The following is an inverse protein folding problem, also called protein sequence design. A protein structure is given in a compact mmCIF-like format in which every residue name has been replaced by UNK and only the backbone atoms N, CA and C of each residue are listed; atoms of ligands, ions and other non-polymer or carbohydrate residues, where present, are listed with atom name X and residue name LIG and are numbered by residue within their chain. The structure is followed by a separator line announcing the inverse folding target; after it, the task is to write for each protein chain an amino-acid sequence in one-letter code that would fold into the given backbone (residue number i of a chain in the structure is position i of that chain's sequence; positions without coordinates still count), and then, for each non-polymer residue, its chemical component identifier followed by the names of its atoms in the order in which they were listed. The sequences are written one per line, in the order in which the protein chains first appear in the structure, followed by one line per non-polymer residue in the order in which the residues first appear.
data_IF_637550922603
#
_entry.id   IF_637550922603
#
_cell.length_a   1.000
_cell.length_b   1.000
_cell.length_c   1.000
_cell.angle_alpha   90.00
_cell.angle_beta   90.00
_cell.angle_gamma   90.00
#
_symmetry.space_group_name_H-M   'P 1'
#
loop_
_entity.id
_entity.type
_entity.pdbx_description
1 polymer ?
#
# COMPACT_ATOMS: atom_id res chain seq x y z
N UNK A 1 0.31 -38.82 -28.74
CA UNK A 1 -0.32 -37.95 -29.35
C UNK A 1 0.40 -37.32 -28.33
N UNK A 2 0.56 -35.72 -29.81
CA UNK A 2 1.45 -35.68 -31.35
C UNK A 2 2.62 -34.79 -30.87
N UNK A 3 3.21 -35.20 -32.12
CA UNK A 3 3.84 -34.48 -33.21
C UNK A 3 4.33 -33.56 -33.49
N UNK A 4 5.77 -33.50 -33.51
CA UNK A 4 6.07 -33.16 -35.45
C UNK A 4 6.02 -31.88 -35.30
N UNK A 5 6.93 -31.13 -35.63
CA UNK A 5 7.87 -30.53 -36.68
C UNK A 5 7.81 -29.52 -37.30
N UNK A 6 8.90 -28.50 -37.63
CA UNK A 6 8.47 -27.69 -38.47
C UNK A 6 10.52 -27.48 -39.34
N UNK A 7 10.50 -28.49 -40.09
CA UNK A 7 11.41 -27.75 -40.60
C UNK A 7 11.14 -26.60 -41.91
N UNK A 8 12.12 -25.58 -41.85
CA UNK A 8 12.27 -25.05 -43.51
C UNK A 8 13.88 -25.20 -43.24
N UNK A 9 13.73 -24.59 -45.09
CA UNK A 9 15.01 -24.91 -45.50
C UNK A 9 16.24 -24.44 -46.21
N UNK A 10 17.04 -24.98 -46.66
CA UNK A 10 18.33 -25.43 -47.56
C UNK A 10 18.21 -24.33 -48.44
N UNK A 11 19.37 -23.90 -48.79
CA UNK A 11 19.94 -23.90 -50.03
C UNK A 11 22.02 -23.21 -50.17
N UNK A 12 22.67 -24.74 -50.61
CA UNK A 12 23.23 -25.00 -51.65
C UNK A 12 24.38 -23.90 -51.66
N UNK A 13 25.71 -24.10 -51.92
CA UNK A 13 26.23 -25.46 -52.53
C UNK A 13 27.63 -25.36 -52.44
N UNK A 14 28.56 -26.44 -52.05
CA UNK A 14 29.15 -27.27 -53.27
C UNK A 14 30.51 -26.98 -52.89
N UNK A 15 31.24 -28.42 -52.66
CA UNK A 15 32.30 -28.86 -53.71
C UNK A 15 34.02 -28.66 -52.80
N UNK A 16 34.91 -29.51 -53.30
CA UNK A 16 34.88 -31.38 -53.44
C UNK A 16 36.35 -31.52 -53.39
N UNK A 17 36.46 -32.99 -53.49
CA UNK A 17 37.76 -33.70 -53.56
C UNK A 17 38.46 -34.24 -52.23
N UNK A 18 38.21 -35.23 -52.51
CA UNK A 18 39.15 -36.45 -51.86
C UNK A 18 40.99 -36.53 -51.60
N UNK A 19 41.42 -37.31 -50.93
CA UNK A 19 42.70 -37.25 -51.13
C UNK A 19 43.77 -38.03 -50.28
N UNK A 20 43.70 -39.19 -49.90
CA UNK A 20 44.74 -40.46 -49.50
C UNK A 20 46.46 -40.37 -48.77
N UNK A 21 46.50 -40.08 -47.93
CA UNK A 21 47.32 -41.09 -47.17
C UNK A 21 49.01 -40.71 -47.39
N UNK A 22 49.40 -40.42 -46.39
CA UNK A 22 51.05 -40.50 -46.27
C UNK A 22 51.71 -40.27 -46.82
N UNK A 23 53.30 -39.59 -47.18
CA UNK A 23 54.41 -39.73 -46.77
C UNK A 23 55.59 -38.14 -46.69
N UNK A 24 55.74 -38.52 -45.63
CA UNK A 24 57.13 -37.94 -45.27
C UNK A 24 58.30 -37.03 -46.44
N UNK A 25 58.23 -35.95 -46.31
CA UNK A 25 59.94 -35.66 -46.62
C UNK A 25 59.86 -33.84 -46.38
N UNK A 26 60.49 -33.62 -44.61
CA UNK A 26 61.06 -32.17 -44.78
C UNK A 26 60.46 -30.89 -45.49
N UNK A 27 59.99 -29.94 -44.66
CA UNK A 27 60.53 -28.53 -45.37
C UNK A 27 60.98 -28.09 -44.02
N UNK A 28 61.49 -27.28 -42.89
CA UNK A 28 61.62 -26.14 -42.61
C UNK A 28 60.95 -25.95 -41.55
N UNK A 29 60.81 -26.08 -40.60
CA UNK A 29 60.80 -25.25 -39.52
C UNK A 29 61.47 -24.17 -39.43
N UNK A 30 60.80 -23.01 -39.48
CA UNK A 30 61.20 -21.03 -39.38
C UNK A 30 60.81 -21.29 -37.62
N UNK A 31 61.01 -22.39 -36.76
CA UNK A 31 62.03 -21.52 -35.39
C UNK A 31 61.97 -20.41 -34.99
N UNK A 32 60.74 -19.42 -34.55
CA UNK A 32 61.26 -18.82 -33.18
C UNK A 32 62.03 -19.57 -32.87
N UNK A 33 63.90 -19.01 -32.34
CA UNK A 33 64.46 -19.56 -31.21
C UNK A 33 63.37 -19.77 -29.99
N UNK A 34 63.09 -20.67 -29.42
CA UNK A 34 62.37 -20.95 -27.92
C UNK A 34 63.49 -20.04 -27.22
N UNK A 35 63.20 -18.56 -26.74
CA UNK A 35 63.96 -18.00 -26.19
C UNK A 35 63.68 -18.50 -24.64
N UNK A 36 64.50 -18.88 -23.60
CA UNK A 36 64.46 -18.83 -22.15
C UNK A 36 64.50 -17.47 -21.70
N UNK A 37 63.93 -17.61 -20.68
CA UNK A 37 64.23 -16.15 -19.45
C UNK A 37 64.41 -16.84 -18.26
N UNK A 38 65.27 -15.80 -17.91
CA UNK A 38 65.55 -16.46 -16.31
C UNK A 38 64.41 -16.23 -15.10
N UNK A 39 64.02 -17.23 -13.94
CA UNK A 39 62.73 -17.15 -13.19
C UNK A 39 63.76 -16.93 -11.68
N UNK A 40 63.73 -16.08 -11.50
CA UNK A 40 64.77 -15.27 -10.47
C UNK A 40 63.88 -15.93 -9.07
N UNK A 41 62.47 -15.93 -8.74
CA UNK A 41 62.02 -15.97 -7.60
C UNK A 41 61.45 -17.47 -7.19
N UNK A 42 61.61 -18.43 -8.55
CA UNK A 42 61.05 -19.78 -8.73
C UNK A 42 59.27 -20.03 -9.07
N UNK A 43 58.51 -18.73 -9.07
CA UNK A 43 57.32 -19.17 -9.92
C UNK A 43 57.03 -19.44 -11.21
N UNK A 44 57.77 -19.78 -11.82
CA UNK A 44 57.68 -20.69 -13.05
C UNK A 44 57.88 -19.51 -14.40
N UNK A 45 57.63 -17.88 -13.83
CA UNK A 45 57.13 -16.65 -14.79
C UNK A 45 59.10 -16.43 -15.20
N UNK A 46 59.16 -15.53 -16.45
CA UNK A 46 60.64 -15.11 -16.87
C UNK A 46 60.56 -13.96 -16.78
N UNK A 47 61.85 -13.39 -16.52
CA UNK A 47 62.53 -11.75 -16.72
C UNK A 47 62.55 -11.49 -18.17
N UNK A 48 62.00 -10.68 -18.61
CA UNK A 48 61.30 -10.15 -19.83
C UNK A 48 62.92 -9.04 -20.28
N UNK A 49 63.64 -9.03 -19.41
CA UNK A 49 64.77 -8.27 -19.84
C UNK A 49 66.20 -8.97 -19.29
N UNK A 50 65.76 -10.02 -18.82
CA UNK A 50 66.80 -11.02 -18.92
C UNK A 50 66.57 -12.70 -19.47
N UNK A 51 66.88 -12.67 -20.87
CA UNK A 51 66.17 -13.65 -21.85
C UNK A 51 67.18 -13.97 -22.52
N UNK A 52 67.53 -15.52 -23.01
CA UNK A 52 68.70 -16.02 -23.89
C UNK A 52 67.98 -16.92 -24.34
N UNK A 53 69.47 -17.14 -25.57
CA UNK A 53 68.84 -18.83 -26.39
C UNK A 53 69.44 -19.96 -25.47
N UNK A 54 68.40 -21.11 -26.16
CA UNK A 54 68.58 -22.36 -25.03
C UNK A 54 69.85 -22.69 -24.63
N UNK A 55 70.82 -22.46 -26.15
CA UNK A 55 72.13 -23.03 -26.08
C UNK A 55 73.12 -22.16 -24.57
N UNK A 56 72.50 -20.69 -24.44
CA UNK A 56 73.54 -19.96 -23.35
C UNK A 56 72.10 -19.81 -22.29
N UNK A 57 71.44 -20.83 -21.85
CA UNK A 57 70.27 -20.50 -20.69
C UNK A 57 71.11 -21.55 -19.38
N UNK A 58 70.72 -20.78 -18.47
CA UNK A 58 71.14 -21.85 -17.11
C UNK A 58 70.14 -22.42 -16.43
N UNK A 59 70.34 -23.32 -15.80
CA UNK A 59 69.37 -24.53 -15.13
C UNK A 59 68.11 -23.60 -14.03
N UNK A 60 67.42 -23.58 -14.30
CA UNK A 60 66.08 -22.92 -13.69
C UNK A 60 65.42 -21.81 -14.53
N UNK A 61 65.68 -21.97 -16.10
CA UNK A 61 65.33 -20.95 -17.05
C UNK A 61 64.16 -21.37 -17.46
N UNK A 62 62.71 -20.59 -17.60
CA UNK A 62 61.06 -20.79 -18.13
C UNK A 62 61.06 -19.97 -19.62
N UNK A 63 60.88 -20.69 -20.30
CA UNK A 63 60.34 -20.47 -21.54
C UNK A 63 59.16 -19.78 -22.07
N UNK A 64 58.88 -18.29 -20.94
CA UNK A 64 58.06 -17.10 -21.11
C UNK A 64 58.99 -16.03 -20.49
N UNK A 65 58.09 -15.18 -20.69
CA UNK A 65 59.15 -13.36 -20.50
C UNK A 65 58.09 -13.15 -19.74
N UNK A 66 56.84 -13.13 -19.11
CA UNK A 66 55.52 -12.75 -18.17
C UNK A 66 55.78 -12.14 -17.15
N UNK A 67 57.14 -12.78 -16.62
CA UNK A 67 57.30 -11.86 -15.04
C UNK A 67 57.09 -10.76 -14.99
N UNK A 68 56.11 -10.15 -14.31
CA UNK A 68 56.56 -8.29 -13.39
C UNK A 68 57.54 -8.05 -12.77
N UNK A 69 57.26 -8.93 -11.28
CA UNK A 69 57.94 -8.44 -10.44
C UNK A 69 59.07 -9.69 -10.21
N UNK A 70 60.18 -9.98 -11.09
CA UNK A 70 61.16 -11.26 -10.63
C UNK A 70 61.98 -11.24 -9.58
N UNK A 71 61.37 -10.32 -8.71
CA UNK A 71 61.50 -10.54 -6.75
C UNK A 71 60.45 -11.12 -6.00
N UNK A 72 58.79 -10.87 -6.48
CA UNK A 72 58.31 -11.15 -5.68
C UNK A 72 57.24 -12.97 -6.40
N UNK A 73 57.39 -13.79 -5.90
CA UNK A 73 57.16 -15.12 -6.27
C UNK A 73 55.57 -15.33 -6.53
N UNK A 74 54.62 -14.07 -6.23
CA UNK A 74 52.75 -13.78 -6.55
C UNK A 74 52.52 -12.96 -7.21
N UNK A 75 53.97 -12.56 -7.87
CA UNK A 75 53.25 -11.12 -9.24
C UNK A 75 53.44 -12.06 -10.83
N UNK A 76 52.53 -12.08 -11.16
CA UNK A 76 52.95 -12.74 -12.43
C UNK A 76 51.42 -12.54 -13.22
N UNK A 77 51.51 -13.03 -14.30
CA UNK A 77 49.81 -13.25 -14.84
C UNK A 77 49.05 -14.77 -14.52
N UNK A 78 48.29 -14.33 -13.88
CA UNK A 78 47.24 -15.17 -12.91
C UNK A 78 47.46 -15.82 -12.01
N UNK A 79 48.26 -14.96 -11.27
CA UNK A 79 48.05 -14.83 -9.53
C UNK A 79 46.87 -14.08 -8.70
N UNK A 80 46.64 -13.25 -9.65
CA UNK A 80 44.94 -12.78 -9.30
C UNK A 80 43.86 -13.94 -9.77
N UNK A 81 43.44 -14.98 -9.55
CA UNK A 81 43.01 -16.25 -10.41
C UNK A 81 41.12 -15.52 -10.98
N UNK A 82 40.63 -14.41 -10.31
CA UNK A 82 39.57 -13.85 -11.25
C UNK A 82 40.13 -12.79 -12.17
N UNK A 83 41.35 -12.50 -12.00
CA UNK A 83 42.12 -11.48 -13.21
C UNK A 83 42.76 -11.64 -14.07
N UNK A 84 42.72 -12.99 -14.76
CA UNK A 84 44.29 -13.60 -14.73
C UNK A 84 45.11 -13.62 -16.44
N UNK A 85 44.26 -12.02 -16.53
CA UNK A 85 45.36 -11.46 -17.44
C UNK A 85 46.20 -10.07 -17.23
N UNK A 86 45.71 -9.82 -15.93
CA UNK A 86 46.75 -8.94 -15.21
C UNK A 86 47.69 -9.65 -14.85
N UNK A 87 49.02 -8.77 -15.14
CA UNK A 87 50.20 -8.73 -13.89
C UNK A 87 50.09 -8.26 -12.83
N UNK A 88 49.10 -9.32 -11.82
CA UNK A 88 48.75 -8.64 -10.44
C UNK A 88 49.53 -9.22 -9.23
N UNK A 89 49.92 -8.73 -8.35
CA UNK A 89 49.88 -9.66 -7.03
C UNK A 89 48.46 -9.75 -6.30
N UNK A 90 48.44 -10.93 -5.63
CA UNK A 90 47.13 -11.06 -4.82
C UNK A 90 47.78 -11.43 -3.44
N UNK A 91 47.98 -10.24 -2.28
CA UNK A 91 48.78 -10.59 -1.45
C UNK A 91 47.73 -11.04 -0.57
N UNK A 92 46.60 -11.56 -0.36
CA UNK A 92 45.80 -11.64 0.65
C UNK A 92 45.24 -13.27 0.51
N UNK A 93 45.22 -13.35 -0.75
CA UNK A 93 45.58 -14.99 -1.28
C UNK A 93 43.41 -14.99 -1.73
N UNK A 94 42.99 -14.20 -2.05
CA UNK A 94 41.44 -14.27 -2.40
C UNK A 94 41.30 -14.00 -3.74
N UNK A 95 42.07 -14.08 -4.79
CA UNK A 95 41.90 -14.50 -5.89
C UNK A 95 41.52 -12.95 -6.69
N UNK A 96 41.59 -12.07 -6.18
CA UNK A 96 41.47 -10.70 -6.69
C UNK A 96 43.14 -9.96 -6.43
N UNK A 97 43.37 -9.13 -7.81
CA UNK A 97 44.84 -8.43 -7.77
C UNK A 97 44.85 -7.35 -7.29
N UNK A 98 45.54 -6.70 -6.07
CA UNK A 98 45.80 -5.52 -5.32
C UNK A 98 45.56 -4.06 -5.94
N UNK A 99 44.71 -3.22 -5.80
CA UNK A 99 44.76 -2.37 -6.26
C UNK A 99 45.89 -1.16 -6.41
N UNK A 100 46.20 -0.79 -5.26
CA UNK A 100 47.87 0.27 -5.16
C UNK A 100 48.88 -1.20 -5.18
N UNK A 101 49.42 -2.01 -6.43
CA UNK A 101 50.50 -2.72 -6.70
C UNK A 101 51.79 -1.60 -6.33
N UNK A 102 52.67 -2.37 -6.25
CA UNK A 102 53.64 -1.57 -6.69
C UNK A 102 54.44 -1.54 -7.75
N UNK A 103 55.07 -0.07 -8.12
CA UNK A 103 55.78 0.27 -9.33
C UNK A 103 55.79 -0.83 -10.88
N UNK A 104 55.29 -1.19 -11.22
CA UNK A 104 55.60 -2.26 -12.31
C UNK A 104 54.62 -3.17 -12.60
N UNK A 105 53.63 -3.30 -11.31
CA UNK A 105 52.67 -4.07 -11.90
C UNK A 105 51.33 -4.04 -12.33
N UNK A 106 50.23 -4.46 -12.82
CA UNK A 106 49.19 -3.99 -12.94
C UNK A 106 48.34 -3.98 -11.87
N UNK A 107 47.52 -2.63 -11.55
CA UNK A 107 46.55 -2.96 -10.62
C UNK A 107 45.43 -3.40 -10.96
N UNK A 108 45.17 -4.35 -9.59
CA UNK A 108 43.22 -5.10 -10.22
C UNK A 108 42.72 -4.50 -9.74
N UNK A 109 41.17 -5.62 -9.39
CA UNK A 109 40.41 -4.73 -8.47
C UNK A 109 39.77 -5.12 -6.90
N UNK A 110 40.72 -5.74 -6.52
CA UNK A 110 40.52 -5.81 -4.61
C UNK A 110 40.56 -4.67 -3.75
N UNK A 111 40.02 -4.15 -3.43
CA UNK A 111 39.77 -2.80 -2.50
C UNK A 111 40.73 -2.63 -1.14
N UNK A 112 41.26 -3.63 -0.63
CA UNK A 112 42.15 -3.95 0.84
C UNK A 112 42.56 -5.51 0.44
N UNK A 113 43.54 -4.79 -0.45
CA UNK A 113 45.24 -6.17 -0.25
C UNK A 113 45.71 -6.50 0.78
N UNK A 114 44.86 -6.46 1.94
CA UNK A 114 45.07 -6.84 3.03
C UNK A 114 44.30 -8.01 3.81
N UNK A 115 43.21 -8.07 3.09
CA UNK A 115 41.73 -8.22 3.80
C UNK A 115 40.71 -9.46 2.58
N UNK A 116 41.39 -10.35 2.36
CA UNK A 116 40.50 -11.56 1.73
C UNK A 116 39.13 -11.66 1.59
N UNK A 117 38.43 -10.59 1.78
CA UNK A 117 37.11 -10.79 2.03
C UNK A 117 36.52 -9.14 1.76
N UNK A 118 37.20 -8.18 0.77
CA UNK A 118 37.10 -6.59 0.47
C UNK A 118 37.42 -6.56 -1.02
N UNK A 119 36.52 -7.39 -1.64
CA UNK A 119 36.49 -7.39 -3.05
C UNK A 119 35.27 -7.08 -3.88
N UNK A 120 35.79 -7.31 -5.06
CA UNK A 120 34.02 -7.50 -6.34
C UNK A 120 33.78 -8.83 -6.20
N UNK A 121 31.97 -8.39 -5.13
CA UNK A 121 31.24 -9.81 -5.59
C UNK A 121 31.24 -10.38 -4.00
N UNK A 122 32.11 -10.06 -2.90
CA UNK A 122 32.01 -10.16 -1.47
C UNK A 122 30.55 -10.16 -1.20
N UNK A 123 30.27 -8.68 -1.53
CA UNK A 123 28.45 -8.79 -1.05
C UNK A 123 27.67 -9.52 -2.22
N UNK A 124 27.24 -10.88 -1.93
CA UNK A 124 26.25 -11.37 -3.48
C UNK A 124 25.58 -10.72 -4.09
N UNK A 125 24.86 -10.11 -3.35
CA UNK A 125 23.17 -9.49 -3.56
C UNK A 125 23.79 -7.87 -4.02
N UNK A 126 25.22 -7.15 -3.31
CA UNK A 126 25.49 -6.21 -4.69
C UNK A 126 27.53 -6.07 -5.35
N UNK A 127 27.66 -7.42 -6.17
CA UNK A 127 28.87 -7.66 -6.74
C UNK A 127 29.35 -6.79 -7.79
N UNK A 128 28.99 -5.59 -7.93
CA UNK A 128 29.68 -4.36 -8.40
C UNK A 128 30.17 -3.78 -7.46
N UNK A 129 30.51 -3.52 -6.04
CA UNK A 129 30.89 -3.21 -5.41
C UNK A 129 32.15 -3.82 -4.92
N UNK A 130 32.98 -3.15 -4.52
CA UNK A 130 34.22 -3.40 -3.66
C UNK A 130 33.82 -3.23 -2.53
N UNK A 131 33.47 -4.71 -1.87
CA UNK A 131 32.88 -4.24 -0.20
C UNK A 131 33.34 -5.60 0.27
N UNK A 132 32.66 -5.71 1.55
CA UNK A 132 33.15 -6.06 3.01
C UNK A 132 31.65 -6.85 3.00
N UNK A 133 31.77 -8.36 3.56
CA UNK A 133 30.52 -8.27 4.39
C UNK A 133 30.92 -9.13 5.62
N UNK A 134 30.63 -8.75 6.91
CA UNK A 134 31.44 -9.01 7.76
C UNK A 134 30.66 -9.48 8.56
N UNK A 135 29.28 -10.08 8.47
CA UNK A 135 28.38 -10.96 8.97
C UNK A 135 27.65 -12.50 8.10
N UNK A 136 27.58 -12.03 6.81
CA UNK A 136 27.90 -13.46 6.15
C UNK A 136 26.23 -12.86 5.39
N UNK A 137 25.46 -12.29 5.46
CA UNK A 137 23.97 -11.83 4.98
C UNK A 137 23.78 -11.48 3.34
N UNK A 138 25.25 -11.32 2.44
CA UNK A 138 25.16 -10.78 1.49
C UNK A 138 24.92 -9.49 0.96
N UNK A 139 25.04 -8.90 1.58
CA UNK A 139 24.91 -7.13 2.06
C UNK A 139 26.04 -6.84 2.11
N UNK A 140 26.63 -5.41 1.21
CA UNK A 140 28.30 -4.58 2.19
C UNK A 140 28.28 -4.27 3.04
N UNK A 141 28.80 -3.76 3.95
CA UNK A 141 29.01 -3.05 5.31
C UNK A 141 28.72 -1.55 4.91
N UNK A 142 27.83 -1.05 5.79
CA UNK A 142 27.68 0.17 5.41
C UNK A 142 28.53 1.28 5.58
N UNK A 143 29.38 1.20 7.00
CA UNK A 143 30.39 1.81 7.60
C UNK A 143 31.66 0.83 7.12
N UNK A 144 32.32 0.45 6.55
CA UNK A 144 33.33 -0.59 5.89
C UNK A 144 34.48 0.69 6.33
N UNK A 145 35.83 -0.27 5.89
CA UNK A 145 37.05 0.74 6.04
C UNK A 145 37.85 1.73 4.79
N UNK A 146 38.10 2.75 5.35
CA UNK A 146 38.83 3.38 4.25
C UNK A 146 39.83 2.66 2.96
N UNK A 147 38.85 2.45 1.73
CA UNK A 147 39.44 1.65 0.89
C UNK A 147 38.54 0.88 -0.15
N UNK A 148 37.51 0.64 1.27
CA UNK A 148 36.24 -0.20 0.40
C UNK A 148 34.97 0.60 0.36
N UNK A 149 34.36 0.33 -0.61
CA UNK A 149 33.21 0.79 -1.30
C UNK A 149 32.02 0.46 -0.04
N UNK A 150 31.10 1.52 0.56
CA UNK A 150 29.80 1.43 1.13
C UNK A 150 28.88 0.79 0.79
N UNK A 151 28.66 -0.32 1.34
CA UNK A 151 27.13 -1.47 1.04
C UNK A 151 25.64 -1.25 1.63
N UNK A 152 24.85 -1.83 1.74
CA UNK A 152 23.39 -1.55 2.18
C UNK A 152 23.23 -2.52 3.25
N UNK A 153 24.33 -3.06 3.77
CA UNK A 153 23.60 -3.68 5.18
C UNK A 153 24.06 -2.28 6.08
N UNK A 154 22.87 -2.76 6.97
CA UNK A 154 22.09 -1.27 7.93
C UNK A 154 22.81 -1.97 9.29
N UNK A 155 23.50 -3.12 9.80
CA UNK A 155 24.22 -3.46 10.80
C UNK A 155 25.16 -4.38 10.28
N UNK A 156 26.29 -4.29 10.31
CA UNK A 156 27.67 -4.87 9.94
C UNK A 156 28.26 -5.93 10.46
N UNK A 157 26.45 -6.10 11.89
CA UNK A 157 27.15 -7.39 13.04
C UNK A 157 26.04 -7.65 13.62
N UNK A 158 25.03 -8.03 12.45
CA UNK A 158 23.69 -8.78 12.69
C UNK A 158 22.62 -8.72 11.31
N UNK A 159 23.42 -10.59 11.05
CA UNK A 159 22.66 -10.64 9.73
C UNK A 159 21.11 -10.97 9.71
N UNK A 160 20.34 -10.14 10.17
CA UNK A 160 19.15 -10.33 10.10
C UNK A 160 18.70 -8.98 9.93
N UNK A 161 19.61 -7.54 10.04
CA UNK A 161 19.29 -6.17 9.86
C UNK A 161 19.48 -6.12 8.31
N UNK A 162 19.09 -6.23 7.31
CA UNK A 162 19.63 -5.84 5.90
C UNK A 162 18.63 -4.73 5.40
N UNK A 163 18.43 -4.30 4.49
CA UNK A 163 18.11 -3.00 4.24
C UNK A 163 16.69 -3.35 4.33
N UNK A 164 15.98 -2.89 5.09
CA UNK A 164 14.66 -2.95 5.03
C UNK A 164 13.31 -2.82 4.08
N UNK A 165 13.35 -2.42 3.26
CA UNK A 165 12.52 -2.00 1.99
C UNK A 165 13.24 -1.89 0.26
N UNK A 166 14.85 -2.30 0.23
CA UNK A 166 14.99 -2.61 -0.88
C UNK A 166 15.55 -1.16 -1.48
N UNK A 167 15.98 -0.07 -1.01
CA UNK A 167 16.98 0.87 -0.28
C UNK A 167 18.39 1.33 -0.16
N UNK A 168 19.30 1.37 -0.39
CA UNK A 168 20.46 1.42 0.09
C UNK A 168 20.45 2.70 1.38
N UNK A 169 19.40 3.06 2.32
CA UNK A 169 19.32 4.25 3.02
C UNK A 169 19.38 3.62 4.52
N UNK A 170 18.87 2.47 4.78
CA UNK A 170 19.11 2.27 5.70
C UNK A 170 17.86 2.55 6.84
N UNK A 171 16.93 3.08 6.39
CA UNK A 171 15.55 3.70 7.34
C UNK A 171 14.52 2.65 7.04
N UNK A 172 13.82 2.34 7.69
CA UNK A 172 12.51 1.85 7.57
C UNK A 172 11.83 3.09 7.10
N UNK A 173 10.97 2.46 6.35
CA UNK A 173 9.99 3.82 5.43
C UNK A 173 9.04 4.27 6.79
N UNK A 174 8.81 5.98 6.54
CA UNK A 174 8.03 6.17 7.49
C UNK A 174 6.44 5.92 7.70
N UNK A 175 6.41 5.52 8.61
CA UNK A 175 5.05 5.13 9.02
C UNK A 175 4.52 6.47 10.22
N UNK A 176 3.25 6.19 9.64
CA UNK A 176 2.29 7.60 11.09
C UNK A 176 1.13 6.13 11.82
N UNK A 177 0.99 6.32 12.95
CA UNK A 177 -0.62 5.58 13.33
C UNK A 177 -1.27 6.92 14.40
N UNK A 178 -2.04 6.84 14.64
CA UNK A 178 -3.00 7.88 15.78
C UNK A 178 -3.90 6.68 16.19
N UNK A 179 -3.15 7.08 17.45
CA UNK A 179 -3.58 6.34 18.87
C UNK A 179 -5.30 5.84 19.08
N UNK A 180 -6.09 6.55 18.61
CA UNK A 180 -8.05 6.11 18.61
C UNK A 180 -8.41 7.46 18.93
N UNK A 181 -9.73 7.32 18.67
CA UNK A 181 -10.82 8.10 18.83
C UNK A 181 -11.70 8.60 20.34
N UNK A 182 -12.32 9.45 20.57
CA UNK A 182 -12.00 10.22 21.81
C UNK A 182 -13.46 10.44 21.99
N UNK A 183 -14.46 10.41 23.00
CA UNK A 183 -15.79 10.87 23.95
C UNK A 183 -15.50 11.93 24.80
N UNK A 184 -16.11 13.21 24.38
CA UNK A 184 -15.78 13.85 25.51
C UNK A 184 -17.23 15.11 25.80
N UNK A 185 -17.28 15.76 26.64
CA UNK A 185 -18.44 16.37 27.20
C UNK A 185 -17.70 17.69 26.72
N UNK A 186 -18.88 18.68 25.57
CA UNK A 186 -18.63 20.44 25.36
C UNK A 186 -17.85 20.91 26.44
N UNK A 187 -16.48 21.47 25.85
CA UNK A 187 -15.89 22.25 26.59
C UNK A 187 -14.53 21.19 27.58
N UNK A 188 -14.63 20.08 27.39
CA UNK A 188 -14.12 19.22 28.20
C UNK A 188 -12.53 19.06 26.95
N UNK A 189 -11.72 18.45 27.23
CA UNK A 189 -9.87 18.82 26.90
C UNK A 189 -9.61 16.76 26.99
N UNK A 190 -9.15 16.56 25.90
CA UNK A 190 -8.29 15.34 25.39
C UNK A 190 -7.22 15.78 24.71
N UNK A 191 -6.10 14.73 25.05
CA UNK A 191 -4.83 14.91 24.75
C UNK A 191 -4.75 13.67 23.81
N UNK A 192 -4.39 14.63 22.07
CA UNK A 192 -4.55 13.53 21.04
C UNK A 192 -2.80 12.77 20.89
N UNK A 193 -2.60 12.02 20.41
CA UNK A 193 -1.21 11.23 19.99
C UNK A 193 -1.15 10.22 19.10
N UNK A 194 -0.43 10.78 18.30
CA UNK A 194 0.33 10.27 17.18
C UNK A 194 1.29 9.43 17.08
N UNK A 195 1.89 8.36 16.44
CA UNK A 195 3.09 7.84 16.73
C UNK A 195 3.50 7.41 15.13
N UNK A 196 4.77 8.05 15.70
CA UNK A 196 5.75 8.14 13.63
C UNK A 196 7.01 7.35 14.05
N UNK A 197 7.20 6.36 13.45
CA UNK A 197 8.73 5.42 12.93
C UNK A 197 9.09 5.38 11.49
N UNK A 198 9.90 4.74 11.33
CA UNK A 198 10.74 4.89 10.52
C UNK A 198 11.80 6.36 9.99
N UNK A 199 11.98 6.02 8.88
CA UNK A 199 12.37 7.45 8.83
C UNK A 199 14.24 7.69 9.35
N UNK A 200 14.55 8.69 9.64
CA UNK A 200 15.99 9.57 10.46
C UNK A 200 15.33 9.60 11.96
N UNK A 201 14.16 9.55 12.53
CA UNK A 201 13.58 9.58 13.67
C UNK A 201 13.12 11.03 13.95
N UNK A 202 13.67 11.76 12.76
CA UNK A 202 13.49 13.28 13.34
C UNK A 202 12.42 13.98 12.85
N UNK A 203 11.63 13.91 13.33
CA UNK A 203 9.94 14.77 12.81
C UNK A 203 9.13 15.89 12.98
N UNK A 204 8.91 16.26 12.31
CA UNK A 204 7.81 17.55 12.37
C UNK A 204 6.24 17.36 12.17
N UNK A 205 5.20 17.71 13.09
CA UNK A 205 4.27 17.69 13.12
C UNK A 205 3.45 18.74 12.77
N UNK A 206 2.28 18.64 11.86
CA UNK A 206 1.32 19.92 11.85
C UNK A 206 0.01 19.19 11.67
N UNK A 207 -0.70 19.49 13.23
CA UNK A 207 -2.12 18.98 13.10
C UNK A 207 -3.30 20.28 12.49
N UNK A 208 -4.39 19.79 11.94
CA UNK A 208 -5.70 20.72 11.82
C UNK A 208 -6.79 19.71 12.19
N UNK A 209 -7.90 20.78 12.64
CA UNK A 209 -8.14 22.32 12.60
C UNK A 209 -7.62 22.86 13.68
N UNK A 210 -6.37 23.50 13.64
CA UNK A 210 -5.28 24.01 14.75
C UNK A 210 -5.86 24.84 15.29
N UNK A 211 -7.73 25.91 15.54
CA UNK A 211 -8.50 26.39 16.15
C UNK A 211 -8.74 26.12 17.67
N UNK A 212 -8.66 24.88 17.61
CA UNK A 212 -9.39 24.08 19.06
C UNK A 212 -7.79 23.28 20.06
N UNK A 213 -6.71 23.59 19.11
CA UNK A 213 -5.59 22.97 19.90
C UNK A 213 -5.09 23.84 20.64
N UNK A 214 -3.92 23.46 21.36
CA UNK A 214 -2.96 24.24 22.44
C UNK A 214 -1.86 24.81 21.61
N UNK A 215 -1.02 23.41 20.55
CA UNK A 215 -0.28 23.89 19.81
C UNK A 215 0.07 22.68 19.14
N UNK A 216 -0.46 23.09 17.59
CA UNK A 216 -0.58 22.14 16.65
C UNK A 216 0.43 21.69 16.00
N UNK A 217 1.64 22.21 16.15
CA UNK A 217 3.64 21.76 16.21
C UNK A 217 3.59 20.64 16.75
N UNK A 218 2.89 19.71 17.56
CA UNK A 218 3.49 19.17 18.42
C UNK A 218 2.99 17.99 18.47
N UNK A 219 3.85 16.38 18.58
CA UNK A 219 3.01 15.26 18.84
C UNK A 219 1.92 14.82 19.96
N UNK A 220 1.68 15.49 20.36
CA UNK A 220 0.64 15.70 21.46
C UNK A 220 -0.28 16.94 22.16
N UNK A 221 -0.81 17.57 21.47
CA UNK A 221 -1.75 18.28 21.38
C UNK A 221 -2.49 18.00 22.47
N UNK A 222 -3.47 19.30 22.91
CA UNK A 222 -4.38 19.32 23.75
C UNK A 222 -5.44 19.78 22.76
N UNK A 223 -6.89 18.34 22.74
CA UNK A 223 -7.52 19.46 21.58
C UNK A 223 -8.93 19.50 22.64
N UNK A 224 -9.55 20.71 22.56
CA UNK A 224 -10.64 21.56 23.47
C UNK A 224 -11.72 21.83 22.27
N UNK A 225 -12.20 20.61 21.47
CA UNK A 225 -13.37 21.17 20.10
C UNK A 225 -14.68 21.52 21.23
N UNK A 226 -15.52 22.23 20.58
CA UNK A 226 -17.03 22.78 21.28
C UNK A 226 -18.05 21.44 20.24
N UNK A 227 -18.06 21.47 19.35
CA UNK A 227 -18.93 20.02 18.80
C UNK A 227 -17.69 19.38 17.85
N UNK A 228 -18.00 18.20 17.92
CA UNK A 228 -17.65 16.66 17.25
C UNK A 228 -16.32 16.88 16.06
N UNK A 229 -15.17 16.79 16.06
CA UNK A 229 -14.48 17.47 15.24
C UNK A 229 -13.39 16.28 14.66
N UNK A 230 -13.04 16.22 13.38
CA UNK A 230 -12.12 15.48 13.35
C UNK A 230 -10.44 15.99 13.09
N UNK A 231 -9.41 15.83 13.30
CA UNK A 231 -8.42 16.50 13.22
C UNK A 231 -7.22 15.83 12.60
N UNK A 232 -6.82 15.92 11.58
CA UNK A 232 -5.51 15.54 10.02
C UNK A 232 -3.89 15.88 10.97
N UNK A 233 -3.08 14.65 11.15
CA UNK A 233 -1.78 15.15 11.31
C UNK A 233 -1.32 14.68 10.64
N UNK A 234 -0.34 15.75 10.21
CA UNK A 234 0.84 15.12 9.22
C UNK A 234 2.25 15.43 9.40
N UNK A 235 2.71 14.66 9.28
CA UNK A 235 4.38 13.98 9.92
C UNK A 235 5.20 14.11 8.75
N UNK A 236 6.01 15.18 8.63
CA UNK A 236 7.39 15.06 7.93
C UNK A 236 8.82 14.79 8.85
N UNK A 237 9.35 13.60 7.73
CA UNK A 237 10.74 13.64 8.33
C UNK A 237 11.48 14.45 7.73
N UNK A 238 12.54 14.89 8.87
CA UNK A 238 13.10 15.88 8.60
C UNK A 238 14.56 15.60 7.49
N UNK A 239 14.84 14.43 7.26
CA UNK A 239 16.18 13.96 6.99
C UNK A 239 16.01 13.94 5.60
N UNK A 240 14.97 12.91 5.56
CA UNK A 240 14.34 12.08 4.19
C UNK A 240 13.11 13.33 3.43
N UNK A 241 12.67 14.93 4.25
CA UNK A 241 11.84 15.19 3.49
C UNK A 241 10.04 14.07 2.80
N UNK A 242 10.13 13.31 3.67
CA UNK A 242 9.05 11.96 3.20
C UNK A 242 7.66 12.48 4.36
N UNK A 243 6.65 12.44 3.94
CA UNK A 243 5.32 12.86 4.42
C UNK A 243 4.47 11.81 4.72
N UNK A 244 3.95 11.70 5.76
CA UNK A 244 2.70 10.70 5.99
C UNK A 244 1.63 11.53 7.01
N UNK A 245 0.31 11.31 6.56
CA UNK A 245 -0.90 11.81 7.19
C UNK A 245 -1.99 10.71 7.86
N UNK A 246 -2.47 10.86 9.19
CA UNK A 246 -3.45 10.24 9.52
C UNK A 246 -4.76 11.06 10.50
N UNK A 247 -5.86 10.44 10.83
CA UNK A 247 -6.74 11.28 11.60
C UNK A 247 -7.09 10.57 12.45
N UNK A 248 -7.86 11.42 13.58
CA UNK A 248 -8.46 11.25 14.55
C UNK A 248 -9.52 12.14 14.90
N UNK A 249 -10.81 11.69 15.31
CA UNK A 249 -11.82 12.02 15.49
C UNK A 249 -12.31 12.34 16.95
N UNK A 250 -13.00 13.24 18.21
CA UNK A 250 -12.89 13.43 18.96
C UNK A 250 -14.30 13.62 19.18
N UNK A 251 -15.31 13.10 19.53
CA UNK A 251 -17.28 13.23 19.41
C UNK A 251 -17.31 14.22 20.94
N UNK A 252 -17.99 14.90 20.50
CA UNK A 252 -19.03 15.74 21.54
C UNK A 252 -20.34 15.40 21.67
N UNK A 253 -20.34 14.66 22.85
CA UNK A 253 -21.29 13.77 22.80
C UNK A 253 -22.54 14.27 23.15
N UNK A 254 -22.22 15.53 24.17
CA UNK A 254 -23.97 16.29 24.60
C UNK A 254 -23.78 17.54 24.05
N UNK A 255 -23.64 17.98 22.51
CA UNK A 255 -23.97 18.80 21.61
C UNK A 255 -24.52 17.77 20.72
N UNK A 256 -25.58 18.74 20.48
CA UNK A 256 -26.55 18.53 19.60
C UNK A 256 -26.18 18.68 17.93
N UNK A 257 -26.15 17.62 16.91
CA UNK A 257 -25.49 17.82 15.92
C UNK A 257 -27.04 18.28 15.11
N UNK A 258 -26.42 19.51 13.91
CA UNK A 258 -27.56 20.23 13.62
C UNK A 258 -27.65 19.65 11.99
N UNK A 259 -28.76 19.60 11.28
CA UNK A 259 -29.09 18.98 10.14
C UNK A 259 -29.13 19.62 8.77
N UNK A 260 -29.26 21.25 9.34
CA UNK A 260 -29.38 22.18 8.31
C UNK A 260 -27.79 22.52 7.77
N UNK A 261 -26.88 21.88 8.61
CA UNK A 261 -25.59 22.01 7.78
C UNK A 261 -25.25 20.59 7.08
N UNK A 262 -25.99 19.58 7.02
CA UNK A 262 -25.92 18.66 6.11
C UNK A 262 -25.56 18.72 4.86
N UNK A 263 -25.75 18.03 4.01
CA UNK A 263 -25.25 18.52 2.18
C UNK A 263 -26.41 17.48 1.36
N UNK A 264 -27.43 18.01 1.02
CA UNK A 264 -28.62 17.21 0.46
C UNK A 264 -27.43 16.83 -1.42
N UNK A 265 -27.74 15.43 -1.42
CA UNK A 265 -27.42 14.75 -2.75
C UNK A 265 -28.52 13.62 -3.14
N UNK A 266 -28.60 14.10 -4.81
CA UNK A 266 -29.87 13.38 -5.54
C UNK A 266 -29.14 12.05 -5.87
N UNK A 267 -29.56 10.96 -5.96
CA UNK A 267 -29.07 9.72 -6.14
C UNK A 267 -30.26 9.15 -7.40
N UNK A 268 -29.53 8.56 -8.35
CA UNK A 268 -29.95 7.67 -9.41
C UNK A 268 -30.34 8.71 -10.61
N UNK A 269 -31.35 7.83 -11.37
CA UNK A 269 -32.54 9.05 -12.38
C UNK A 269 -33.29 9.51 -11.61
N UNK A 270 -33.64 10.49 -12.46
CA UNK A 270 -34.94 11.32 -12.31
C UNK A 270 -36.46 10.64 -13.21
N UNK A 271 -36.35 9.81 -11.83
CA UNK A 271 -37.72 8.94 -11.97
C UNK A 271 -39.03 9.42 -11.48
N UNK A 272 -39.50 10.48 -13.38
CA UNK A 272 -40.61 10.51 -13.50
C UNK A 272 -40.97 12.01 -13.25
N UNK A 273 -40.04 13.67 -13.48
CA UNK A 273 -40.15 14.22 -13.00
C UNK A 273 -41.34 14.93 -11.68
N UNK A 274 -40.45 14.31 -10.65
CA UNK A 274 -41.08 14.39 -9.64
C UNK A 274 -40.39 15.95 -8.86
N UNK A 275 -40.78 16.40 -7.63
CA UNK A 275 -40.34 17.34 -7.08
C UNK A 275 -38.78 17.06 -6.40
N UNK A 276 -38.14 18.22 -6.56
CA UNK A 276 -36.51 18.06 -5.72
C UNK A 276 -36.55 17.48 -4.33
N UNK A 277 -36.02 17.10 -3.96
CA UNK A 277 -35.75 16.99 -2.36
C UNK A 277 -35.81 18.61 -1.33
N UNK A 278 -36.90 17.90 -0.82
CA UNK A 278 -37.56 19.34 -0.04
C UNK A 278 -37.36 18.86 1.19
N UNK A 279 -35.91 19.21 2.43
CA UNK A 279 -35.53 19.05 3.55
C UNK A 279 -36.33 20.26 4.38
N UNK A 280 -37.13 19.67 5.63
CA UNK A 280 -37.58 20.68 6.70
C UNK A 280 -36.71 20.42 7.93
N UNK A 281 -36.06 21.94 8.01
CA UNK A 281 -35.61 21.31 9.33
C UNK A 281 -36.46 21.58 10.59
N UNK A 282 -36.82 20.51 11.83
CA UNK A 282 -37.50 20.91 12.97
C UNK A 282 -36.58 21.06 14.20
N UNK A 283 -37.24 21.38 15.05
CA UNK A 283 -36.49 21.19 16.73
C UNK A 283 -35.36 22.46 17.15
N UNK A 284 -35.23 22.91 16.43
CA UNK A 284 -33.86 23.84 16.64
C UNK A 284 -32.95 23.35 15.82
N UNK A 285 -33.10 22.76 14.68
CA UNK A 285 -32.27 21.74 13.38
C UNK A 285 -31.89 20.90 13.91
N UNK A 286 -32.09 20.04 14.61
CA UNK A 286 -32.15 18.85 15.32
C UNK A 286 -32.67 17.28 14.82
N UNK A 287 -33.71 18.00 14.24
CA UNK A 287 -34.37 16.89 13.85
C UNK A 287 -34.73 17.42 11.74
N UNK A 288 -34.72 16.78 10.86
CA UNK A 288 -34.75 17.06 8.94
C UNK A 288 -36.13 15.84 8.95
N UNK A 289 -36.90 16.59 8.38
CA UNK A 289 -37.90 15.66 7.32
C UNK A 289 -38.10 16.27 5.81
N UNK A 290 -37.79 14.62 5.34
CA UNK A 290 -38.03 14.98 3.87
C UNK A 290 -40.22 15.23 3.58
N UNK A 291 -39.89 16.01 3.05
CA UNK A 291 -41.49 15.93 3.25
C UNK A 291 -42.53 15.63 2.04
N UNK A 292 -41.62 15.57 0.97
CA UNK A 292 -42.42 15.38 -0.52
C UNK A 292 -42.15 14.24 -1.32
N UNK A 293 -42.95 13.69 -2.01
CA UNK A 293 -42.58 12.41 -2.53
C UNK A 293 -41.97 12.75 -3.69
N UNK A 294 -40.29 12.42 -3.51
CA UNK A 294 -39.29 13.29 -4.49
C UNK A 294 -38.84 11.52 -4.97
N UNK A 295 -37.85 11.94 -5.68
CA UNK A 295 -36.58 11.02 -6.17
C UNK A 295 -35.58 10.92 -5.50
N UNK A 296 -34.96 9.63 -5.54
CA UNK A 296 -34.05 9.00 -4.52
C UNK A 296 -32.89 10.74 -3.72
N UNK A 297 -33.07 10.36 -2.31
CA UNK A 297 -32.20 11.73 -1.75
C UNK A 297 -31.08 10.83 -0.63
N UNK A 298 -30.09 11.62 -0.62
CA UNK A 298 -29.27 11.66 0.85
C UNK A 298 -29.50 13.06 1.22
N UNK A 299 -29.55 13.16 2.53
CA UNK A 299 -29.55 13.91 3.22
C UNK A 299 -27.72 14.08 4.48
N UNK A 300 -26.80 13.99 3.62
CA UNK A 300 -25.63 13.35 4.13
C UNK A 300 -24.46 14.70 4.86
N UNK A 301 -24.13 14.05 6.27
CA UNK A 301 -23.83 14.81 7.35
C UNK A 301 -22.12 14.74 7.50
N UNK A 302 -21.24 15.68 7.51
CA UNK A 302 -20.19 15.73 8.12
C UNK A 302 -20.02 14.57 9.43
N UNK A 303 -20.78 13.93 9.74
CA UNK A 303 -20.82 12.79 10.98
C UNK A 303 -19.44 11.50 9.99
N UNK A 304 -18.59 11.53 10.57
CA UNK A 304 -17.24 10.57 10.29
C UNK A 304 -17.73 9.62 11.34
N UNK A 305 -17.83 8.16 10.72
CA UNK A 305 -17.76 7.00 11.29
C UNK A 305 -16.05 6.53 10.65
N UNK A 306 -15.56 6.47 12.13
CA UNK A 306 -14.09 5.32 12.04
C UNK A 306 -14.11 4.64 13.51
N UNK A 307 -14.23 3.70 13.59
CA UNK A 307 -14.73 3.02 14.52
C UNK A 307 -15.36 3.60 15.52
N UNK A 308 -17.12 4.09 15.41
CA UNK A 308 -17.56 4.66 16.23
C UNK A 308 -18.82 4.12 16.08
N UNK A 309 -20.19 4.65 16.82
CA UNK A 309 -21.37 4.76 16.28
C UNK A 309 -22.04 5.85 16.50
N UNK A 310 -23.09 5.64 15.61
CA UNK A 310 -23.95 7.19 15.62
C UNK A 310 -25.82 6.52 15.89
N UNK A 311 -26.49 7.02 16.87
CA UNK A 311 -27.38 6.83 17.25
C UNK A 311 -28.58 8.19 16.75
N UNK A 312 -29.96 7.68 16.47
CA UNK A 312 -30.68 8.68 16.38
C UNK A 312 -32.40 7.94 16.15
N UNK A 313 -33.69 9.15 16.03
CA UNK A 313 -34.56 8.32 14.99
C UNK A 313 -34.60 8.79 14.50
N UNK A 314 -36.20 7.63 13.51
CA UNK A 314 -36.07 7.96 12.31
C UNK A 314 -38.28 7.50 12.47
N UNK A 315 -39.32 7.92 11.86
CA UNK A 315 -40.53 7.29 11.59
C UNK A 315 -40.87 8.56 10.04
N UNK A 316 -41.85 8.13 9.94
CA UNK A 316 -42.46 8.40 8.67
C UNK A 316 -43.97 9.03 9.37
N UNK A 317 -44.38 10.46 8.94
CA UNK A 317 -45.63 10.94 9.85
C UNK A 317 -47.04 10.48 8.80
N UNK A 318 -48.33 10.22 9.29
CA UNK A 318 -49.68 10.47 8.56
C UNK A 318 -49.79 11.44 8.35
N UNK A 319 -50.36 11.49 7.54
CA UNK A 319 -51.36 12.74 6.51
C UNK A 319 -52.71 12.41 6.63
N UNK A 320 -53.51 13.76 7.64
CA UNK A 320 -54.71 13.80 7.26
C UNK A 320 -55.69 13.43 6.15
N UNK A 321 -56.71 12.89 6.30
CA UNK A 321 -57.85 12.44 7.74
C UNK A 321 -57.14 10.93 7.93
N UNK A 322 -56.33 10.77 8.29
CA UNK A 322 -56.37 9.12 8.92
C UNK A 322 -54.95 8.53 8.94
N UNK A 323 -54.36 7.63 9.56
CA UNK A 323 -53.49 6.68 9.67
C UNK A 323 -53.12 5.48 8.62
N UNK A 324 -53.79 5.76 7.28
CA UNK A 324 -53.25 5.58 5.96
C UNK A 324 -51.75 5.95 5.10
N UNK A 325 -50.91 4.94 5.51
CA UNK A 325 -49.63 5.42 4.93
C UNK A 325 -49.58 6.44 3.37
N UNK A 326 -49.12 7.77 3.97
CA UNK A 326 -48.85 8.53 3.01
C UNK A 326 -48.76 8.02 1.71
N UNK A 327 -47.53 7.03 1.45
CA UNK A 327 -46.73 6.05 0.73
C UNK A 327 -46.52 5.27 1.47
N UNK A 328 -46.00 4.08 0.32
CA UNK A 328 -45.28 2.46 0.84
C UNK A 328 -44.09 2.35 0.91
N UNK A 329 -43.00 3.46 0.32
CA UNK A 329 -42.08 3.28 -0.67
C UNK A 329 -40.32 3.39 0.46
N UNK A 330 -39.66 3.83 0.23
CA UNK A 330 -38.06 3.84 1.15
C UNK A 330 -37.96 4.23 2.03
N UNK A 331 -37.45 5.00 3.18
CA UNK A 331 -36.51 5.23 3.42
C UNK A 331 -35.75 4.88 4.40
N UNK A 332 -34.66 5.15 4.61
CA UNK A 332 -33.18 4.17 5.58
C UNK A 332 -31.71 5.53 5.73
N UNK A 333 -30.97 4.84 5.76
CA UNK A 333 -29.47 5.27 6.36
C UNK A 333 -28.93 4.96 5.24
N UNK A 334 -27.54 5.68 5.29
CA UNK A 334 -26.85 5.69 4.52
C UNK A 334 -24.92 5.93 5.36
N UNK A 335 -24.11 4.89 4.99
CA UNK A 335 -22.90 5.23 6.00
C UNK A 335 -21.41 4.62 5.04
N UNK A 336 -20.47 5.50 5.75
CA UNK A 336 -19.13 4.73 4.97
C UNK A 336 -19.25 5.62 3.87
N UNK A 337 -19.73 6.37 3.45
CA UNK A 337 -19.74 7.38 2.32
C UNK A 337 -18.61 7.55 2.54
N UNK A 338 -17.50 8.00 0.79
CA UNK A 338 -16.25 8.68 1.00
C UNK A 338 -16.67 9.35 -0.33
N UNK A 339 -16.70 10.52 0.11
CA UNK A 339 -16.72 11.81 -1.51
C UNK A 339 -17.49 11.45 -2.39
N UNK A 340 -17.11 10.94 -4.00
CA UNK A 340 -17.81 10.23 -5.16
C UNK A 340 -18.00 8.79 -4.99
N UNK A 341 -17.22 8.00 -4.14
CA UNK A 341 -17.06 7.10 -3.82
C UNK A 341 -17.91 6.14 -3.71
N UNK A 342 -17.88 4.49 -3.31
CA UNK A 342 -19.19 4.19 -2.60
C UNK A 342 -19.38 4.00 -1.12
N UNK A 343 -20.56 3.84 -0.98
CA UNK A 343 -21.45 3.90 0.16
C UNK A 343 -22.23 2.69 0.32
N UNK A 344 -22.35 2.22 1.93
CA UNK A 344 -23.43 1.15 2.59
C UNK A 344 -24.65 1.92 2.29
N UNK A 345 -25.75 1.78 2.42
CA UNK A 345 -27.28 1.67 1.94
C UNK A 345 -28.11 0.81 2.34
N UNK A 346 -29.15 1.38 4.07
CA UNK A 346 -29.72 0.78 4.08
C UNK A 346 -31.34 1.42 3.35
N UNK A 347 -32.20 0.09 3.32
CA UNK A 347 -33.25 0.97 2.86
C UNK A 347 -34.85 0.42 3.73
N UNK A 348 -35.55 0.41 3.92
CA UNK A 348 -37.07 -0.42 4.88
C UNK A 348 -38.12 -0.02 3.85
N UNK A 349 -38.54 -0.84 3.39
CA UNK A 349 -39.87 -0.97 2.48
C UNK A 349 -41.15 -1.34 3.10
N UNK A 350 -42.43 -0.27 3.21
CA UNK A 350 -43.54 -0.87 3.70
C UNK A 350 -44.46 -1.73 2.50
N UNK A 351 -44.63 -1.32 1.40
CA UNK A 351 -45.45 -2.57 0.25
C UNK A 351 -45.00 -3.15 -0.40
N UNK A 352 -45.05 -4.15 -1.47
CA UNK A 352 -44.62 -4.48 -2.26
C UNK A 352 -45.17 -3.71 -4.01
N UNK A 353 -44.32 -2.99 -4.35
CA UNK A 353 -45.10 -2.31 -5.82
C UNK A 353 -43.78 -2.41 -7.18
N UNK A 354 -44.42 -2.70 -8.00
CA UNK A 354 -44.05 -2.43 -9.12
C UNK A 354 -43.62 -0.29 -9.20
N UNK A 355 -42.79 0.27 -9.70
CA UNK A 355 -42.51 1.51 -9.23
C UNK A 355 -42.59 2.46 -10.57
N UNK A 356 -43.16 3.08 -11.31
CA UNK A 356 -42.96 3.79 -12.19
C UNK A 356 -41.55 4.25 -12.84
N UNK A 357 -41.38 4.47 -13.84
CA UNK A 357 -39.92 4.90 -14.12
C UNK A 357 -38.71 3.75 -13.67
N UNK A 358 -38.85 2.95 -12.84
CA UNK A 358 -38.07 1.84 -12.49
C UNK A 358 -38.17 0.33 -13.33
N UNK A 359 -38.97 0.47 -14.30
CA UNK A 359 -39.42 -0.53 -15.32
C UNK A 359 -40.36 -1.95 -14.72
N UNK A 360 -40.05 -2.70 -14.83
CA UNK A 360 -41.39 -4.41 -14.58
C UNK A 360 -40.73 -4.75 -13.20
N UNK A 361 -39.77 -4.52 -12.56
CA UNK A 361 -39.13 -5.02 -11.33
C UNK A 361 -40.12 -5.12 -10.28
N UNK A 362 -40.83 -6.14 -9.44
CA UNK A 362 -41.37 -5.76 -8.47
C UNK A 362 -40.85 -5.84 -7.03
N UNK A 363 -41.14 -4.30 -6.78
CA UNK A 363 -39.99 -4.68 -5.64
C UNK A 363 -40.12 -5.26 -4.31
N UNK A 364 -40.42 -6.08 -3.39
CA UNK A 364 -40.93 -6.22 -2.67
C UNK A 364 -40.35 -5.64 -1.18
N UNK A 365 -41.63 -5.90 -0.20
CA UNK A 365 -41.60 -4.89 1.45
C UNK A 365 -40.21 -5.68 1.56
N UNK A 366 -40.17 -4.50 3.21
CA UNK A 366 -38.76 -5.43 4.07
C UNK A 366 -37.62 -4.32 4.18
N UNK A 367 -37.10 -4.83 4.84
CA UNK A 367 -34.95 -4.43 4.77
C UNK A 367 -34.42 -4.93 4.07
N UNK A 368 -33.80 -3.96 3.56
CA UNK A 368 -32.43 -4.55 2.84
C UNK A 368 -30.82 -3.54 3.50
N UNK A 369 -29.76 -4.40 2.52
CA UNK A 369 -28.82 -3.42 3.32
C UNK A 369 -28.25 -3.53 1.77
N UNK A 370 -27.34 -2.19 1.30
CA UNK A 370 -26.18 -2.78 0.04
C UNK A 370 -25.27 -2.17 0.14
N UNK A 371 -24.24 -2.81 -0.63
CA UNK A 371 -22.98 -1.65 -1.18
C UNK A 371 -22.92 -1.07 -2.01
N UNK A 372 -23.17 0.44 -2.58
CA UNK A 372 -23.35 0.72 -3.62
C UNK A 372 -22.12 1.83 -4.34
N UNK A 373 -21.86 1.42 -5.26
CA UNK A 373 -20.25 1.56 -5.74
C UNK A 373 -19.96 3.01 -6.11
N UNK A 374 -20.96 3.90 -6.58
CA UNK A 374 -20.92 5.13 -7.09
C UNK A 374 -22.30 5.72 -6.33
N UNK A 375 -22.45 7.29 -6.48
CA UNK A 375 -23.34 8.21 -6.47
C UNK A 375 -24.17 8.62 -8.07
N UNK A 376 -23.15 8.17 -8.96
CA UNK A 376 -24.17 8.97 -10.09
C UNK A 376 -24.00 7.02 -10.85
N UNK A 377 -25.04 7.63 -12.30
CA UNK A 377 -25.62 6.59 -12.96
C UNK A 377 -26.49 5.28 -12.75
N UNK A 378 -26.72 5.34 -11.16
CA UNK A 378 -27.51 4.35 -10.63
C UNK A 378 -29.22 4.34 -11.29
N UNK A 379 -29.17 3.58 -11.16
CA UNK A 379 -30.77 2.73 -11.36
C UNK A 379 -31.49 2.23 -10.23
N UNK A 380 -32.82 2.30 -10.13
CA UNK A 380 -33.58 1.91 -8.92
C UNK A 380 -33.26 0.67 -8.10
N UNK A 381 -32.71 -0.56 -9.75
CA UNK A 381 -32.57 -1.42 -9.09
C UNK A 381 -30.97 -1.40 -8.02
N UNK A 382 -30.21 -0.59 -8.33
CA UNK A 382 -29.54 -0.48 -7.77
C UNK A 382 -29.35 -0.12 -6.35
N UNK A 383 -30.44 0.52 -6.28
CA UNK A 383 -30.71 1.25 -4.79
C UNK A 383 -31.79 0.42 -3.95
N UNK A 384 -32.57 -0.61 -4.61
CA UNK A 384 -33.52 -1.26 -3.66
C UNK A 384 -33.75 -2.67 -3.78
N UNK A 385 -33.20 -3.09 -5.51
CA UNK A 385 -33.61 -4.62 -5.28
C UNK A 385 -33.20 -5.59 -4.45
N UNK A 386 -33.36 -6.55 -4.10
CA UNK A 386 -33.42 -8.07 -3.94
C UNK A 386 -31.96 -8.87 -4.48
N UNK A 387 -31.17 -8.09 -5.00
CA UNK A 387 -30.62 -8.46 -5.88
C UNK A 387 -29.20 -8.01 -6.25
N UNK A 388 -28.11 -8.04 -6.44
CA UNK A 388 -26.31 -7.71 -7.11
C UNK A 388 -27.01 -7.17 -8.70
N UNK A 389 -26.15 -6.04 -8.68
CA UNK A 389 -26.47 -5.03 -10.03
C UNK A 389 -24.71 -4.76 -10.56
N UNK A 390 -24.46 -4.19 -11.79
CA UNK A 390 -23.15 -4.01 -11.81
C UNK A 390 -22.98 -2.74 -10.80
N UNK A 391 -23.25 -2.07 -10.02
CA UNK A 391 -22.81 -0.71 -9.39
C UNK A 391 -23.24 -0.94 -7.69
N UNK A 392 -23.57 -2.05 -7.88
CA UNK A 392 -24.16 -2.43 -5.90
C UNK A 392 -24.26 -4.15 -5.95
N UNK A 393 -23.99 -4.37 -4.60
CA UNK A 393 -24.05 -5.45 -4.11
C UNK A 393 -24.80 -5.49 -3.26
N UNK A 394 -26.39 -6.36 -2.95
CA UNK A 394 -26.84 -7.00 -1.99
C UNK A 394 -25.89 -7.52 -0.60
N UNK A 395 -25.85 -6.84 0.22
CA UNK A 395 -25.08 -7.27 1.84
C UNK A 395 -26.53 -8.17 2.38
N UNK A 396 -27.47 -7.68 2.60
CA UNK A 396 -28.28 -8.73 3.38
C UNK A 396 -29.81 -8.42 2.86
N UNK A 397 -30.79 -9.17 2.39
CA UNK A 397 -32.04 -8.87 1.87
C UNK A 397 -32.83 -8.83 3.36
N UNK A 398 -34.42 -8.85 2.76
CA UNK A 398 -35.72 -8.94 3.50
C UNK A 398 -35.38 -10.62 4.04
N UNK A 399 -34.76 -11.52 3.78
CA UNK A 399 -35.13 -13.36 4.30
C UNK A 399 -33.75 -13.40 4.83
N UNK A 400 -32.61 -12.94 4.44
CA UNK A 400 -31.42 -12.62 5.44
C UNK A 400 -31.15 -11.53 6.96
N UNK A 401 -33.06 -10.95 7.10
CA UNK A 401 -32.73 -9.86 8.25
C UNK A 401 -33.85 -10.55 9.25
N UNK A 402 -33.04 -10.71 10.27
CA UNK A 402 -34.42 -10.88 11.28
C UNK A 402 -35.35 -9.86 11.32
N UNK A 403 -36.73 -9.90 11.17
CA UNK A 403 -38.07 -9.43 11.13
C UNK A 403 -37.60 -8.50 9.69
N UNK A 404 -36.60 -9.07 8.64
CA UNK A 404 -36.78 -8.31 7.73
C UNK A 404 -37.36 -7.79 6.18
N UNK A 405 -38.50 -8.71 6.47
CA UNK A 405 -39.76 -8.39 5.63
C UNK A 405 -41.11 -7.91 6.68
N UNK A 406 -40.59 -6.89 8.00
CA UNK A 406 -41.71 -6.74 8.49
C UNK A 406 -41.34 -5.35 7.98
N UNK A 407 -42.48 -4.80 7.87
CA UNK A 407 -42.69 -3.14 7.63
C UNK A 407 -43.01 -1.72 8.42
N UNK A 408 -42.48 -1.30 8.18
CA UNK A 408 -42.28 0.12 9.15
C UNK A 408 -44.10 0.47 8.94
N UNK A 409 -44.77 0.94 10.52
CA UNK A 409 -45.74 1.29 10.30
C UNK A 409 -45.66 2.61 11.01
N UNK A 410 -46.57 3.73 10.11
CA UNK A 410 -46.59 5.40 10.47
C UNK A 410 -46.89 5.40 11.41
N UNK A 411 -46.16 6.56 11.96
CA UNK A 411 -46.33 7.37 13.36
C UNK A 411 -46.07 6.37 14.52
N UNK A 412 -45.10 5.64 14.45
CA UNK A 412 -44.02 4.93 14.96
C UNK A 412 -43.05 5.30 15.35
N UNK A 413 -42.67 5.98 16.37
CA UNK A 413 -41.03 6.13 16.47
C UNK A 413 -39.76 4.74 16.32
N UNK A 414 -39.06 4.91 15.74
CA UNK A 414 -38.14 3.99 15.75
C UNK A 414 -36.65 4.50 16.09
N UNK A 415 -36.17 3.91 17.12
CA UNK A 415 -34.38 4.22 17.33
C UNK A 415 -33.67 3.59 17.11
N UNK A 416 -32.70 4.18 16.42
CA UNK A 416 -31.80 3.75 15.27
C UNK A 416 -30.26 3.51 16.22
N UNK A 417 -29.10 2.70 16.05
CA UNK A 417 -28.21 2.54 16.96
C UNK A 417 -27.17 1.64 15.33
N UNK A 418 -26.21 2.26 15.05
CA UNK A 418 -25.63 2.07 14.21
C UNK A 418 -23.96 2.04 14.36
N UNK A 419 -23.49 0.62 14.67
CA UNK A 419 -21.79 0.74 15.32
C UNK A 419 -21.41 0.05 13.84
N UNK A 420 -20.01 0.79 13.61
CA UNK A 420 -19.05 1.06 12.29
C UNK A 420 -17.76 0.77 13.08
N UNK A 421 -17.23 -0.41 12.65
CA UNK A 421 -15.79 -0.23 12.72
C UNK A 421 -15.24 -1.38 11.32
N UNK A 422 -13.87 -1.11 11.31
CA UNK A 422 -12.78 -2.09 10.86
C UNK A 422 -13.35 -3.45 10.11
N UNK A 423 -14.11 -3.91 11.25
CA UNK A 423 -14.46 -5.47 11.27
C UNK A 423 -15.79 -5.92 10.25
N UNK A 424 -16.54 -4.54 10.08
CA UNK A 424 -17.71 -4.36 9.51
C UNK A 424 -18.78 -3.58 10.62
N UNK A 425 -20.04 -4.03 10.41
CA UNK A 425 -21.31 -2.79 10.42
C UNK A 425 -22.27 -3.81 11.61
N UNK A 426 -22.77 -3.43 12.82
CA UNK A 426 -24.05 -3.71 13.20
C UNK A 426 -25.42 -2.38 13.32
N UNK A 427 -26.11 -3.14 12.85
CA UNK A 427 -27.95 -1.19 12.96
C UNK A 427 -28.38 -2.65 13.57
N UNK A 428 -28.73 -1.68 14.62
CA UNK A 428 -30.40 -2.18 15.45
C UNK A 428 -30.79 -1.01 15.30
N UNK A 429 -32.10 -1.73 15.36
CA UNK A 429 -33.90 -0.87 15.41
C UNK A 429 -34.68 -1.05 16.45
N UNK A 430 -35.20 -0.25 16.61
CA UNK A 430 -36.27 -0.70 18.26
C UNK A 430 -37.13 0.67 17.97
N UNK A 431 -38.21 -0.59 17.71
CA UNK A 431 -39.76 0.54 17.83
C UNK A 431 -40.52 0.78 19.22
N UNK A 432 -41.05 1.89 19.47
CA UNK A 432 -41.84 2.74 20.23
C UNK A 432 -43.38 1.39 20.51
N UNK A 433 -43.32 0.83 19.45
CA UNK A 433 -44.69 -0.64 19.39
C UNK A 433 -43.92 -1.95 19.80
N UNK A 434 -43.09 -1.91 20.20
CA UNK A 434 -42.24 -3.02 20.68
C UNK A 434 -41.55 -3.94 19.44
N UNK A 435 -41.34 -3.20 18.49
CA UNK A 435 -40.77 -4.27 17.09
C UNK A 435 -39.24 -3.85 17.54
N UNK A 436 -38.33 -4.90 17.16
CA UNK A 436 -36.78 -4.98 17.52
C UNK A 436 -36.30 -5.75 16.33
N UNK A 437 -35.28 -5.07 15.55
CA UNK A 437 -34.59 -5.84 14.99
C UNK A 437 -32.92 -5.66 15.01
N UNK A 438 -32.17 -6.78 14.61
CA UNK A 438 -30.97 -6.44 14.22
C UNK A 438 -29.83 -6.61 13.13
N UNK A 439 -29.22 -5.95 12.48
CA UNK A 439 -28.40 -6.45 11.20
C UNK A 439 -27.05 -6.24 11.39
N UNK A 440 -26.68 -7.48 10.93
CA UNK A 440 -24.84 -7.60 10.83
C UNK A 440 -24.60 -7.62 9.54
N UNK A 441 -23.66 -6.37 9.45
CA UNK A 441 -22.80 -6.18 7.86
C UNK A 441 -21.45 -6.90 8.16
N UNK A 442 -20.92 -8.42 7.83
CA UNK A 442 -19.60 -8.23 7.80
C UNK A 442 -18.74 -8.15 6.64
N UNK A 443 -18.78 -7.37 5.88
CA UNK A 443 -18.27 -6.41 4.61
C UNK A 443 -17.40 -5.33 5.27
N UNK A 444 -16.41 -4.99 4.74
CA UNK A 444 -15.51 -4.46 5.13
C UNK A 444 -14.48 -4.02 4.39
N UNK A 445 -15.31 -3.10 3.27
CA UNK A 445 -14.99 -2.76 2.09
C UNK A 445 -14.62 -0.99 2.26
N UNK A 446 -15.65 -0.63 3.29
CA UNK A 446 -15.87 0.68 3.58
C UNK A 446 -14.75 0.61 5.28
N UNK A 447 -14.22 0.56 5.61
CA UNK A 447 -13.97 1.09 7.24
C UNK A 447 -13.77 1.61 8.11
N UNK A 448 -14.06 3.27 7.09
CA UNK A 448 -15.02 4.59 7.99
C UNK A 448 -15.82 5.42 6.24
N UNK A 449 -16.17 6.52 6.96
CA UNK A 449 -16.59 7.51 5.99
C UNK A 449 -17.71 8.19 6.57
N UNK A 450 -18.50 9.19 6.27
CA UNK A 450 -19.43 9.93 6.14
C UNK A 450 -21.05 9.09 7.00
N UNK A 451 -22.26 9.20 7.48
CA UNK A 451 -23.37 9.05 8.26
C UNK A 451 -24.40 9.84 7.51
N UNK A 452 -25.55 9.42 6.93
CA UNK A 452 -26.90 10.11 6.53
C UNK A 452 -27.96 9.68 6.50
N UNK A 453 -28.59 10.35 6.00
CA UNK A 453 -29.88 9.91 6.10
C UNK A 453 -30.69 9.34 4.53
N UNK A 454 -31.47 8.38 3.90
CA UNK A 454 -31.99 8.38 2.50
C UNK A 454 -33.40 8.14 2.29
N UNK A 455 -33.86 9.01 1.76
CA UNK A 455 -35.56 8.99 1.79
C UNK A 455 -35.53 8.56 -0.43
N UNK A 456 -36.60 7.81 -0.51
CA UNK A 456 -37.20 7.67 -1.93
C UNK A 456 -38.52 7.22 -2.37
N UNK A 457 -39.24 8.37 -2.89
CA UNK A 457 -40.79 8.41 -3.25
C UNK A 457 -41.22 7.87 -1.76
N UNK A 458 -41.12 8.45 -0.81
CA UNK A 458 -41.60 8.34 0.67
C UNK A 458 -41.32 9.84 1.08
N UNK A 459 -42.67 10.82 1.09
CA UNK A 459 -43.27 11.66 1.74
C UNK A 459 -43.40 11.49 3.26
N UNK A 460 -43.11 12.70 4.03
CA UNK A 460 -42.79 12.64 5.58
C UNK A 460 -42.05 11.43 6.27
N UNK A 461 -40.65 11.54 5.56
CA UNK A 461 -39.88 10.51 6.36
C UNK A 461 -39.04 11.44 7.60
N UNK A 462 -38.83 10.86 8.66
CA UNK A 462 -38.36 11.88 9.21
C UNK A 462 -37.27 11.73 10.52
N UNK A 463 -35.93 12.47 10.62
CA UNK A 463 -35.10 12.05 11.53
C UNK A 463 -34.61 12.91 12.74
N UNK A 464 -33.99 12.28 13.36
CA UNK A 464 -33.69 13.45 14.65
C UNK A 464 -32.70 12.62 15.75
N UNK A 465 -32.21 13.97 16.32
CA UNK A 465 -31.77 13.57 17.96
C UNK A 465 -30.40 12.55 17.85
N UNK A 466 -29.82 13.04 16.57
CA UNK A 466 -28.54 12.26 16.13
C UNK A 466 -27.57 12.55 17.09
N UNK A 467 -26.81 11.58 17.54
CA UNK A 467 -25.44 11.52 18.84
C UNK A 467 -24.69 10.71 17.99
N UNK A 468 -23.31 10.99 18.47
CA UNK A 468 -22.07 10.21 17.88
C UNK A 468 -21.35 9.75 18.96
N UNK A 469 -20.33 8.26 19.02
CA UNK A 469 -19.61 8.01 20.04
C UNK A 469 -18.50 7.19 19.17
N UNK A 470 -17.22 7.60 19.94
CA UNK A 470 -16.26 6.29 19.55
C UNK A 470 -16.48 4.88 20.38
N UNK A 471 -16.16 4.36 19.14
CA UNK A 471 -16.50 2.62 19.56
C UNK A 471 -15.62 2.46 21.09
N UNK A 472 -15.71 1.47 22.43
CA UNK A 472 -14.85 1.36 23.18
C UNK A 472 -13.69 0.62 23.23
#
# INVERSE_FOLDING_TARGET
MTGSDTGDTSETATGDGTGTGGSDTGSSDTGAEEELCADEDNDGFGDPDNCAAPDDAEVGWVDNDDDCDDTNAQTYPGAAEQEPLLCANDDDEDGWGDDDPPAGVDPGTDCDDANGNAHPGAAEQQPELCAEDEDDDGWGDHDPPTGVDPGGDCDDTDPAVNPPDGDTDCLDPLQLTVTKNFNIDAGDSTTLEAVATGGTGTYTWQWQPAATLDDDEIRTPMATPATSTTYEVTVTDAGTGAVVSDTVTVHVVDTPILLDECAVRTLGPDIDELVDDAWEYEDGDTSACQRENSDAGVLLCDIELDDASVSGSMHVESLPPGPEPTDDDWFGLVWGAVDDGPFYLFTWKAGAQQHAGCGTTNFTAGMRVKLVDSWDGLGCGDLTADSNTTLSELLAGPTDIAEGTTVWDPDVDYSFELDHAPTGSRLTISGSDGFDTEITISDTSLPNGEFGYFSFSQANSCWGGVETEANP
#
